data_IF_372065356712
#
_entry.id   IF_372065356712
#
_cell.length_a   1.000
_cell.length_b   1.000
_cell.length_c   1.000
_cell.angle_alpha   90.00
_cell.angle_beta   90.00
_cell.angle_gamma   90.00
#
_symmetry.space_group_name_H-M   'P 1'
#
loop_
_entity.id
_entity.type
_entity.pdbx_description
1 polymer ?
#
# COMPACT_ATOMS: atom_id res chain seq x y z
N UNK A 1 -18.98 3.05 0.33
CA UNK A 1 -17.70 3.14 0.28
C UNK A 1 -17.40 3.31 -1.41
N UNK A 2 -16.14 3.87 -0.92
CA UNK A 2 -15.19 4.11 -1.95
C UNK A 2 -14.08 3.69 -2.51
N UNK A 3 -14.23 3.06 -3.72
CA UNK A 3 -12.73 2.07 -3.84
C UNK A 3 -11.86 2.46 -4.85
N UNK A 4 -10.59 3.29 -5.15
CA UNK A 4 -9.59 3.60 -6.04
C UNK A 4 -8.97 2.09 -6.22
N UNK A 5 -8.84 1.77 -7.93
CA UNK A 5 -7.76 1.49 -8.51
C UNK A 5 -6.95 1.67 -9.11
N UNK A 6 -5.57 1.63 -8.78
CA UNK A 6 -4.71 2.32 -8.86
C UNK A 6 -4.06 1.24 -10.40
N UNK A 7 -3.49 1.33 -10.86
CA UNK A 7 -3.47 0.83 -12.95
C UNK A 7 -1.81 1.02 -13.21
N UNK A 8 -0.81 0.22 -12.77
CA UNK A 8 0.19 0.27 -13.43
C UNK A 8 0.18 -0.48 -14.70
N UNK A 9 -0.34 -0.72 -15.72
CA UNK A 9 -0.36 -1.42 -16.88
C UNK A 9 -0.32 -0.10 -17.43
N UNK A 10 0.49 -0.04 -18.58
CA UNK A 10 0.30 1.01 -19.69
C UNK A 10 -0.78 0.89 -20.93
N UNK A 11 -1.55 -0.62 -20.83
CA UNK A 11 -2.72 -0.93 -22.12
C UNK A 11 -4.00 -1.16 -20.73
N UNK A 12 -5.08 -1.15 -21.63
CA UNK A 12 -6.49 -1.65 -20.79
C UNK A 12 -5.88 -3.14 -21.05
N UNK A 13 -5.07 -4.54 -20.59
CA UNK A 13 -5.02 -5.62 -20.91
C UNK A 13 -5.36 -6.29 -19.82
N UNK A 14 -5.04 -7.69 -19.42
CA UNK A 14 -4.89 -8.48 -18.80
C UNK A 14 -5.12 -7.85 -17.34
N UNK A 15 -4.05 -6.92 -16.95
CA UNK A 15 -4.61 -6.40 -15.84
C UNK A 15 -5.88 -5.64 -15.20
N UNK A 16 -6.27 -4.64 -16.48
CA UNK A 16 -6.90 -4.06 -16.22
C UNK A 16 -8.45 -5.14 -16.16
N UNK A 17 -8.42 -6.17 -17.19
CA UNK A 17 -9.69 -7.11 -16.82
C UNK A 17 -9.73 -8.23 -15.92
N UNK A 18 -9.04 -8.21 -15.38
CA UNK A 18 -9.26 -8.94 -13.72
C UNK A 18 -10.00 -7.62 -12.78
N UNK A 19 -9.31 -6.66 -12.55
CA UNK A 19 -9.65 -5.75 -12.36
C UNK A 19 -11.10 -5.37 -12.34
N UNK A 20 -11.33 -5.26 -13.22
CA UNK A 20 -13.25 -5.40 -13.91
C UNK A 20 -13.60 -6.47 -12.90
N UNK A 21 -13.42 -7.47 -13.15
CA UNK A 21 -13.96 -8.97 -12.42
C UNK A 21 -13.82 -8.55 -11.23
N UNK A 22 -12.91 -8.18 -10.71
CA UNK A 22 -12.82 -7.97 -8.93
C UNK A 22 -14.10 -6.88 -8.71
N UNK A 23 -14.08 -5.57 -9.65
CA UNK A 23 -14.91 -4.51 -9.63
C UNK A 23 -16.52 -4.98 -9.45
N UNK A 24 -17.02 -6.22 -10.55
CA UNK A 24 -17.81 -6.64 -10.65
C UNK A 24 -18.42 -7.63 -9.67
N UNK A 25 -17.72 -8.18 -8.75
CA UNK A 25 -17.78 -8.70 -7.79
C UNK A 25 -18.13 -8.26 -6.45
N UNK A 26 -17.56 -6.56 -6.29
CA UNK A 26 -17.91 -6.20 -5.05
C UNK A 26 -19.10 -5.21 -4.92
N UNK A 27 -19.27 -4.58 -6.43
CA UNK A 27 -20.67 -4.51 -6.73
C UNK A 27 -21.71 -5.47 -6.45
N UNK A 28 -21.60 -6.43 -6.68
CA UNK A 28 -22.67 -7.67 -6.63
C UNK A 28 -22.53 -7.67 -5.33
N UNK A 29 -21.60 -8.21 -4.22
CA UNK A 29 -21.92 -7.92 -2.61
C UNK A 29 -22.29 -7.19 -2.45
N UNK A 30 -22.04 -5.55 -2.33
CA UNK A 30 -22.91 -4.27 -2.42
C UNK A 30 -24.15 -4.44 -2.55
N UNK A 31 -24.78 -4.85 -3.48
CA UNK A 31 -26.05 -4.87 -3.71
C UNK A 31 -26.79 -6.07 -3.29
N UNK A 32 -26.06 -6.96 -2.84
CA UNK A 32 -26.84 -8.11 -2.13
C UNK A 32 -26.31 -8.52 -0.56
N UNK A 33 -25.90 -7.18 0.37
CA UNK A 33 -25.42 -7.27 1.70
C UNK A 33 -26.74 -7.47 2.23
N UNK A 34 -26.57 -8.23 3.18
CA UNK A 34 -27.32 -8.56 4.27
C UNK A 34 -27.91 -7.65 5.25
N UNK A 35 -27.22 -6.12 4.86
CA UNK A 35 -27.32 -5.28 6.17
C UNK A 35 -28.36 -4.55 4.97
N UNK A 36 -28.55 -4.67 3.94
CA UNK A 36 -29.46 -4.04 2.77
C UNK A 36 -28.64 -3.54 1.88
N UNK A 37 -28.63 -2.58 1.01
CA UNK A 37 -27.91 -2.52 -0.72
C UNK A 37 -26.55 -0.95 0.26
N UNK A 38 -25.86 -1.71 -0.31
CA UNK A 38 -24.65 -1.10 -0.01
C UNK A 38 -24.16 0.12 -0.73
N UNK A 39 -24.11 1.65 -0.98
CA UNK A 39 -23.62 2.25 -2.37
C UNK A 39 -22.39 2.07 -2.31
N UNK A 40 -21.74 1.97 -3.21
CA UNK A 40 -20.26 1.55 -3.48
C UNK A 40 -19.66 1.75 -5.19
N UNK A 41 -19.16 3.43 -4.58
CA UNK A 41 -18.26 3.48 -6.23
C UNK A 41 -17.16 3.49 -6.26
N UNK A 42 -16.67 3.17 -7.14
CA UNK A 42 -15.74 2.54 -8.08
C UNK A 42 -15.19 3.14 -8.99
N UNK A 43 -13.91 4.15 -8.93
CA UNK A 43 -13.03 4.39 -9.38
C UNK A 43 -11.74 4.03 -9.82
N UNK A 44 -11.13 4.68 -11.24
CA UNK A 44 -10.19 3.72 -11.81
C UNK A 44 -8.87 5.01 -11.92
N UNK A 45 -7.23 4.94 -11.37
CA UNK A 45 -6.17 5.65 -11.88
C UNK A 45 -5.21 5.30 -12.81
N UNK A 46 -5.31 5.47 -13.52
CA UNK A 46 -4.44 5.26 -14.77
C UNK A 46 -3.31 5.49 -14.60
N UNK A 47 -2.34 5.36 -14.42
CA UNK A 47 -0.47 5.86 -13.70
C UNK A 47 -0.57 6.36 -14.98
N UNK A 48 -0.58 5.11 -16.45
CA UNK A 48 0.01 5.86 -17.85
C UNK A 48 -0.72 7.41 -18.13
N UNK A 49 -1.51 7.76 -17.63
CA UNK A 49 -3.00 9.15 -17.91
C UNK A 49 -2.73 10.24 -16.61
N UNK A 50 -1.76 9.52 -15.34
CA UNK A 50 -2.19 10.46 -13.90
C UNK A 50 -1.22 11.76 -13.99
N UNK A 51 -0.51 12.35 -15.20
CA UNK A 51 0.30 13.05 -15.40
C UNK A 51 1.36 13.16 -13.50
N UNK A 52 2.32 11.54 -13.60
CA UNK A 52 2.92 11.62 -12.54
C UNK A 52 3.85 11.38 -12.90
N UNK A 53 5.26 12.23 -12.78
CA UNK A 53 6.66 12.92 -13.38
C UNK A 53 7.79 11.59 -13.14
N UNK A 54 8.56 11.38 -13.66
CA UNK A 54 9.04 10.40 -13.30
C UNK A 54 10.13 11.26 -11.48
N UNK A 55 10.54 9.66 -10.58
CA UNK A 55 11.22 10.41 -9.85
C UNK A 55 12.40 10.89 -10.12
N UNK A 56 13.04 11.70 -9.47
CA UNK A 56 14.49 12.44 -9.67
C UNK A 56 15.74 11.79 -8.96
N UNK A 57 15.19 11.46 -8.09
CA UNK A 57 15.80 10.47 -6.88
C UNK A 57 16.18 11.43 -6.28
N UNK A 58 16.46 12.46 -6.07
CA UNK A 58 16.79 13.63 -5.35
C UNK A 58 16.61 13.48 -3.39
N UNK A 59 15.63 12.49 -3.38
CA UNK A 59 15.45 12.38 -1.72
C UNK A 59 14.54 13.07 -1.14
N UNK A 60 14.23 14.45 -1.60
CA UNK A 60 13.96 15.40 -0.82
C UNK A 60 12.76 15.53 -0.02
N UNK A 61 11.95 14.59 -0.56
CA UNK A 61 10.55 14.20 -0.21
C UNK A 61 10.69 13.22 1.29
N UNK A 62 11.67 12.56 1.85
CA UNK A 62 12.01 12.12 2.92
C UNK A 62 12.75 12.73 4.04
N UNK A 63 13.95 13.57 4.48
CA UNK A 63 14.04 14.64 5.26
C UNK A 63 13.48 15.59 5.26
N UNK A 64 13.07 16.35 4.11
CA UNK A 64 12.44 17.82 4.27
C UNK A 64 10.82 17.82 4.26
N UNK A 65 10.27 16.66 3.66
CA UNK A 65 8.76 16.55 3.41
C UNK A 65 8.73 16.34 2.10
N UNK A 66 7.16 15.79 2.02
CA UNK A 66 6.53 15.61 0.39
C UNK A 66 6.55 16.68 -0.40
N UNK A 67 5.87 18.20 0.20
CA UNK A 67 5.79 19.03 0.19
C UNK A 67 6.89 19.79 -0.68
N UNK A 68 8.43 19.27 -0.34
CA UNK A 68 9.59 19.99 -0.72
C UNK A 68 9.80 19.34 -1.55
N UNK A 69 9.22 18.33 -2.28
CA UNK A 69 9.14 17.66 -3.73
C UNK A 69 9.34 18.77 -4.90
N UNK A 70 10.68 18.45 -5.70
CA UNK A 70 10.54 19.61 -7.06
C UNK A 70 10.04 19.05 -7.73
N UNK A 71 9.27 18.23 -8.27
CA UNK A 71 8.52 18.11 -9.55
C UNK A 71 6.91 18.93 -8.71
N UNK A 72 6.60 19.18 -10.00
CA UNK A 72 5.30 19.79 -10.07
C UNK A 72 4.08 19.25 -10.42
N UNK A 73 3.36 18.01 -10.33
CA UNK A 73 2.38 17.64 -11.23
C UNK A 73 1.50 16.79 -9.61
N UNK A 74 0.79 15.90 -10.75
CA UNK A 74 -0.49 15.20 -9.80
C UNK A 74 -0.37 14.66 -8.15
N UNK A 75 0.75 14.43 -7.94
CA UNK A 75 1.16 13.14 -6.85
C UNK A 75 0.60 13.98 -5.38
N UNK A 76 0.17 15.03 -5.39
CA UNK A 76 -0.50 15.87 -4.43
C UNK A 76 -2.29 14.96 -4.71
N UNK A 77 -2.69 15.45 -5.61
CA UNK A 77 -3.94 15.41 -6.10
C UNK A 77 -4.39 13.45 -5.83
N UNK A 78 -3.43 12.64 -6.18
CA UNK A 78 -3.53 11.10 -6.17
C UNK A 78 -3.23 11.13 -4.69
N UNK A 79 -2.72 11.32 -3.87
CA UNK A 79 -2.68 11.33 -2.54
C UNK A 79 -3.99 11.83 -2.13
N UNK A 80 -4.74 12.84 -1.74
CA UNK A 80 -5.77 12.82 -1.59
C UNK A 80 -6.98 11.87 -2.23
N UNK A 81 -7.09 11.31 -3.41
CA UNK A 81 -7.86 10.41 -3.94
C UNK A 81 -7.48 9.50 -3.02
N UNK A 82 -6.30 8.65 -2.80
CA UNK A 82 -6.39 7.80 -1.87
C UNK A 82 -6.77 8.29 -0.57
N UNK A 83 -6.73 9.04 0.24
CA UNK A 83 -7.15 9.71 1.33
C UNK A 83 -8.61 9.53 1.45
N UNK A 84 -9.46 9.86 0.27
CA UNK A 84 -10.57 10.20 0.06
C UNK A 84 -11.53 8.42 0.16
N UNK A 85 -10.41 7.46 0.01
CA UNK A 85 -11.34 6.07 -0.55
C UNK A 85 -11.05 5.30 0.77
N UNK A 86 -11.97 4.56 1.02
CA UNK A 86 -12.14 3.52 2.07
C UNK A 86 -10.73 2.39 2.05
N UNK A 87 -10.87 1.61 0.39
CA UNK A 87 -10.30 0.69 -0.07
C UNK A 87 -9.71 1.16 -1.80
N UNK A 88 -7.96 0.75 -1.30
CA UNK A 88 -7.49 0.57 -2.54
C UNK A 88 -6.93 -0.58 -3.18
N UNK A 89 -7.18 -0.48 -4.50
CA UNK A 89 -6.71 -1.83 -4.89
C UNK A 89 -5.55 -1.27 -6.08
N UNK A 90 -3.98 -2.01 -5.77
CA UNK A 90 -2.43 -1.58 -6.25
C UNK A 90 -2.59 -2.85 -7.46
N UNK A 91 -2.51 -2.82 -8.65
CA UNK A 91 -2.72 -3.43 -9.93
C UNK A 91 -1.18 -3.18 -10.76
N UNK A 92 -0.58 -4.14 -10.54
CA UNK A 92 1.12 -3.81 -11.50
C UNK A 92 0.73 -5.57 -12.24
N UNK A 93 1.29 -5.54 -13.85
CA UNK A 93 1.52 -6.48 -14.28
C UNK A 93 3.20 -7.15 -14.14
N UNK A 94 3.33 -7.96 -14.01
CA UNK A 94 4.96 -7.97 -14.00
C UNK A 94 5.79 -8.25 -15.33
N UNK A 95 6.79 -7.40 -15.38
CA UNK A 95 7.95 -6.65 -16.18
C UNK A 95 8.84 -7.27 -15.10
N UNK A 96 10.25 -7.97 -15.88
CA UNK A 96 11.16 -8.03 -15.43
C UNK A 96 11.31 -8.96 -13.80
N UNK A 97 10.44 -9.89 -13.54
CA UNK A 97 10.42 -10.25 -12.69
C UNK A 97 10.10 -9.08 -11.13
N UNK A 98 9.06 -8.09 -11.68
CA UNK A 98 8.84 -6.74 -11.17
C UNK A 98 7.76 -6.31 -11.17
N UNK A 99 7.00 -5.43 -10.42
CA UNK A 99 5.85 -4.11 -10.94
C UNK A 99 6.80 -3.54 -12.24
N UNK A 100 5.27 -3.34 -12.96
CA UNK A 100 5.45 -2.54 -13.87
C UNK A 100 6.57 -1.38 -13.68
N UNK A 101 7.16 -0.02 -14.89
CA UNK A 101 8.06 0.93 -14.61
C UNK A 101 6.79 2.14 -13.40
N UNK A 102 5.86 2.44 -14.37
CA UNK A 102 4.88 3.23 -13.89
C UNK A 102 4.82 2.71 -12.67
N UNK A 103 4.28 1.55 -12.28
CA UNK A 103 3.86 1.41 -10.83
C UNK A 103 4.90 1.40 -9.72
N UNK A 104 5.90 0.95 -10.60
CA UNK A 104 7.59 1.72 -9.80
C UNK A 104 7.84 2.82 -9.66
N UNK A 105 7.30 3.92 -10.59
CA UNK A 105 7.55 5.17 -10.44
C UNK A 105 6.38 5.79 -9.49
N UNK A 106 5.41 5.20 -9.24
CA UNK A 106 4.44 5.37 -8.12
C UNK A 106 4.67 4.97 -6.89
N UNK A 107 5.70 3.76 -6.79
CA UNK A 107 6.01 3.41 -5.22
C UNK A 107 7.60 4.86 -4.83
N UNK A 108 8.12 5.42 -5.65
CA UNK A 108 9.40 5.84 -5.54
C UNK A 108 8.78 7.14 -5.15
N UNK A 109 7.55 7.98 -6.24
CA UNK A 109 6.99 9.09 -5.51
C UNK A 109 5.94 8.83 -4.52
N UNK A 110 5.64 7.73 -3.81
CA UNK A 110 5.51 7.79 -2.32
C UNK A 110 5.89 6.86 -1.23
N UNK A 111 7.48 7.31 -1.56
CA UNK A 111 8.39 6.39 -0.57
C UNK A 111 8.49 6.59 0.69
N UNK A 112 8.04 7.89 0.28
CA UNK A 112 8.03 9.24 1.87
C UNK A 112 7.25 7.96 2.90
N UNK A 113 6.12 7.44 2.38
CA UNK A 113 4.80 7.14 3.48
C UNK A 113 5.07 5.85 4.26
N UNK A 114 6.40 5.23 3.60
CA UNK A 114 7.24 4.23 4.38
C UNK A 114 7.86 4.99 5.94
N UNK A 115 8.31 5.94 6.02
CA UNK A 115 9.17 6.83 6.63
C UNK A 115 7.91 7.46 8.02
N UNK A 116 6.30 7.79 7.42
CA UNK A 116 5.32 8.54 7.56
C UNK A 116 4.50 7.98 6.86
N UNK A 117 3.89 6.92 7.89
CA UNK A 117 2.69 5.98 7.24
C UNK A 117 1.43 7.17 7.96
N UNK A 118 0.32 7.15 6.64
CA UNK A 118 -0.18 8.01 6.82
C UNK A 118 -1.64 7.52 5.95
N UNK A 119 -1.36 6.08 5.34
CA UNK A 119 -2.93 5.94 4.44
C UNK A 119 -2.97 4.61 5.72
N UNK A 120 -3.79 4.85 7.02
CA UNK A 120 -4.05 4.42 8.40
C UNK A 120 -5.36 3.93 7.95
N UNK A 121 -6.06 4.73 7.04
CA UNK A 121 -7.79 3.97 7.42
C UNK A 121 -8.07 3.01 5.79
N UNK A 122 -6.93 2.97 4.97
CA UNK A 122 -7.38 2.42 3.60
C UNK A 122 -7.36 0.86 4.08
N UNK A 123 -7.93 0.22 3.51
CA UNK A 123 -7.92 -1.36 3.01
C UNK A 123 -7.22 -1.48 1.71
N UNK A 124 -5.92 -2.22 1.88
CA UNK A 124 -5.30 -2.46 0.20
C UNK A 124 -5.69 -4.25 -0.10
N UNK A 125 -5.76 -3.90 -1.34
CA UNK A 125 -5.60 -5.39 -1.72
C UNK A 125 -4.40 -5.15 -3.17
N UNK A 126 -4.02 -6.19 -3.10
CA UNK A 126 -3.06 -6.07 -4.53
C UNK A 126 -3.16 -7.09 -5.67
N UNK A 127 -3.25 -6.50 -6.53
CA UNK A 127 -3.39 -7.60 -8.10
C UNK A 127 -2.42 -7.21 -8.80
N UNK A 128 -2.07 -8.83 -8.80
CA UNK A 128 -0.93 -8.97 -10.00
C UNK A 128 -1.01 -10.05 -11.28
N UNK A 129 -0.55 -9.77 -12.25
CA UNK A 129 -0.82 -10.50 -13.17
C UNK A 129 0.56 -10.94 -14.33
N UNK A 130 0.88 -11.42 -14.73
CA UNK A 130 1.84 -12.36 -15.32
C UNK A 130 1.50 -13.71 -16.39
N UNK A 131 2.40 -13.57 -17.42
CA UNK A 131 1.83 -14.54 -18.51
C UNK A 131 2.67 -15.85 -18.02
N UNK A 132 3.58 -16.48 -17.06
CA UNK A 132 3.66 -17.36 -16.22
C UNK A 132 4.51 -17.02 -14.64
N UNK A 133 5.68 -16.36 -15.02
CA UNK A 133 6.02 -16.43 -13.82
C UNK A 133 6.79 -14.90 -12.80
N UNK A 134 7.06 -14.17 -12.13
CA UNK A 134 7.53 -13.16 -11.22
C UNK A 134 6.20 -12.73 -10.46
N UNK A 135 5.46 -13.44 -10.13
CA UNK A 135 3.82 -13.34 -9.46
C UNK A 135 4.16 -13.09 -7.94
N UNK A 136 5.14 -13.88 -7.02
CA UNK A 136 5.23 -13.99 -6.26
C UNK A 136 6.22 -13.07 -5.83
N UNK A 137 7.52 -12.63 -6.26
CA UNK A 137 8.13 -11.56 -6.12
C UNK A 137 7.84 -10.44 -6.75
N UNK A 138 6.34 -9.74 -7.61
CA UNK A 138 5.93 -8.89 -7.73
C UNK A 138 4.98 -8.33 -6.64
N UNK A 139 4.12 -9.27 -5.88
CA UNK A 139 3.17 -9.15 -4.60
C UNK A 139 4.03 -8.87 -3.68
N UNK A 140 5.16 -9.28 -3.55
CA UNK A 140 6.43 -9.13 -2.12
C UNK A 140 6.68 -7.90 -2.40
N UNK A 141 7.63 -7.36 -3.93
CA UNK A 141 7.80 -5.82 -3.94
C UNK A 141 6.44 -5.20 -4.04
N UNK A 142 5.56 -5.23 -4.11
CA UNK A 142 4.17 -4.01 -4.11
C UNK A 142 3.57 -3.82 -2.67
N UNK A 143 3.63 -5.20 -2.03
CA UNK A 143 2.81 -4.82 -0.14
C UNK A 143 4.15 -3.61 0.05
N UNK A 144 5.50 -3.17 -0.06
CA UNK A 144 5.98 -2.19 0.53
C UNK A 144 5.56 -1.17 0.04
N UNK A 145 4.83 -0.89 -0.73
CA UNK A 145 4.10 0.24 -1.00
C UNK A 145 2.81 0.77 0.38
N UNK A 146 2.07 1.66 0.16
CA UNK A 146 1.37 2.89 0.93
C UNK A 146 1.59 2.20 2.51
N UNK A 147 2.08 3.11 2.77
CA UNK A 147 2.65 2.88 3.98
C UNK A 147 1.64 3.33 5.31
N UNK A 148 1.12 2.47 5.76
CA UNK A 148 0.16 2.05 7.19
C UNK A 148 -1.11 1.54 6.87
N UNK A 149 -1.38 1.09 5.64
CA UNK A 149 -2.34 0.45 4.92
C UNK A 149 -2.47 -0.66 5.46
N UNK A 150 -4.17 -1.24 5.66
CA UNK A 150 -4.36 -2.74 5.80
C UNK A 150 -4.13 -3.15 4.77
N UNK A 151 -3.02 -4.38 4.35
CA UNK A 151 -2.83 -5.21 3.70
C UNK A 151 -4.20 -6.50 3.77
N UNK A 152 -5.33 -6.35 3.13
CA UNK A 152 -6.00 -7.35 3.52
C UNK A 152 -6.45 -8.37 2.72
N UNK A 153 -5.82 -8.23 0.95
CA UNK A 153 -6.38 -9.38 0.21
C UNK A 153 -4.83 -9.16 -0.71
N UNK A 154 -4.81 -9.92 -1.46
CA UNK A 154 -3.97 -10.48 -2.59
C UNK A 154 -4.38 -11.17 -3.45
N UNK A 155 -4.08 -11.08 -4.87
CA UNK A 155 -4.84 -12.05 -6.22
C UNK A 155 -3.62 -11.38 -6.86
N UNK A 156 -3.01 -12.84 -7.26
CA UNK A 156 -2.00 -13.33 -8.51
C UNK A 156 -2.67 -14.32 -9.62
N UNK A 157 -2.95 -14.05 -10.27
CA UNK A 157 -3.26 -14.47 -12.00
C UNK A 157 -2.29 -14.84 -13.21
N UNK A 158 -1.71 -15.80 -13.33
CA UNK A 158 -1.06 -16.10 -14.66
C UNK A 158 -2.33 -15.72 -15.92
N UNK A 159 -1.91 -14.95 -16.52
CA UNK A 159 -2.51 -14.67 -18.04
C UNK A 159 -1.97 -14.77 -19.27
N UNK A 160 -1.40 -16.08 -19.65
CA UNK A 160 -0.12 -16.74 -20.75
C UNK A 160 -0.67 -15.94 -22.28
N UNK A 161 -1.09 -15.23 -22.90
CA UNK A 161 -1.24 -14.97 -24.38
C UNK A 161 -2.02 -15.81 -25.13
N UNK A 162 -2.48 -16.92 -24.78
CA UNK A 162 -3.12 -18.03 -25.09
C UNK A 162 -4.30 -18.26 -24.59
N UNK A 163 -5.48 -19.00 -25.36
CA UNK A 163 -6.68 -18.99 -25.20
C UNK A 163 -6.71 -20.28 -23.80
N UNK A 164 -7.42 -19.86 -23.26
CA UNK A 164 -7.53 -20.61 -21.62
C UNK A 164 -8.29 -21.87 -21.90
N UNK A 165 -8.57 -23.25 -21.43
CA UNK A 165 -9.56 -24.02 -21.19
C UNK A 165 -10.40 -23.30 -20.02
N UNK A 166 -11.55 -23.80 -20.43
CA UNK A 166 -12.72 -23.71 -19.41
C UNK A 166 -12.78 -23.69 -17.85
N UNK A 167 -12.02 -24.79 -17.68
CA UNK A 167 -11.25 -25.42 -15.92
C UNK A 167 -10.19 -24.31 -15.60
N UNK A 168 -9.22 -23.71 -16.13
CA UNK A 168 -8.81 -22.65 -15.81
C UNK A 168 -9.20 -21.55 -15.77
N UNK A 169 -10.09 -21.11 -16.57
CA UNK A 169 -10.98 -19.72 -16.78
C UNK A 169 -12.11 -19.99 -15.65
N UNK A 170 -12.38 -20.93 -14.88
CA UNK A 170 -13.56 -20.73 -13.84
C UNK A 170 -12.70 -20.96 -12.47
N UNK A 171 -11.15 -21.28 -12.69
CA UNK A 171 -10.26 -21.26 -11.41
C UNK A 171 -9.86 -20.16 -11.42
N UNK A 172 -9.85 -19.07 -12.21
CA UNK A 172 -9.25 -17.71 -12.31
C UNK A 172 -10.67 -16.74 -11.41
N UNK A 173 -11.82 -17.39 -11.98
CA UNK A 173 -13.24 -16.84 -11.19
C UNK A 173 -13.30 -16.86 -10.11
N UNK A 174 -13.10 -17.90 -9.42
CA UNK A 174 -13.22 -18.37 -8.11
C UNK A 174 -12.11 -17.63 -7.25
N UNK A 175 -10.56 -17.59 -7.79
CA UNK A 175 -9.31 -17.29 -7.15
C UNK A 175 -10.50 -15.03 -7.08
N UNK A 176 -10.67 -14.58 -7.87
CA UNK A 176 -11.47 -13.80 -8.25
C UNK A 176 -12.03 -13.49 -7.39
N UNK A 177 -13.33 -14.11 -6.92
CA UNK A 177 -14.20 -14.36 -6.10
C UNK A 177 -14.17 -14.42 -4.90
N UNK A 178 -13.26 -14.80 -3.88
CA UNK A 178 -12.49 -15.50 -3.07
C UNK A 178 -11.73 -13.89 -2.57
N UNK A 179 -10.76 -13.69 -3.25
CA UNK A 179 -9.82 -12.35 -3.41
C UNK A 179 -11.10 -11.36 -2.85
N UNK A 180 -11.95 -10.97 -3.72
CA UNK A 180 -13.22 -9.76 -3.59
C UNK A 180 -14.00 -9.64 -2.19
N UNK A 181 -13.95 -11.21 -1.96
CA UNK A 181 -15.26 -11.42 -1.05
C UNK A 181 -14.30 -11.15 0.12
N UNK A 182 -12.90 -11.41 0.45
CA UNK A 182 -12.37 -10.99 1.85
C UNK A 182 -12.03 -9.32 1.81
N UNK A 183 -11.86 -8.64 1.13
CA UNK A 183 -11.84 -7.13 0.48
C UNK A 183 -13.12 -6.58 0.69
N UNK A 184 -13.87 -7.07 0.32
CA UNK A 184 -15.15 -6.25 0.69
C UNK A 184 -15.61 -6.39 2.20
N UNK A 185 -15.63 -7.59 2.84
CA UNK A 185 -15.45 -8.42 4.50
C UNK A 185 -15.15 -6.66 4.86
N UNK A 186 -13.47 -6.62 4.52
CA UNK A 186 -13.04 -5.84 5.46
C UNK A 186 -13.16 -4.52 5.19
N UNK A 187 -13.27 -3.94 3.98
CA UNK A 187 -14.43 -2.71 3.23
C UNK A 187 -15.29 -2.41 4.62
N UNK A 188 -16.24 -3.30 5.04
CA UNK A 188 -16.63 -3.02 6.12
C UNK A 188 -16.58 -2.85 7.42
N UNK A 189 -15.57 -2.95 8.09
CA UNK A 189 -14.77 -2.83 9.44
C UNK A 189 -14.30 -1.40 9.02
N UNK A 190 -14.91 -0.43 9.88
CA UNK A 190 -14.48 0.66 10.40
C UNK A 190 -12.89 1.01 10.97
N UNK A 191 -12.71 -0.27 11.58
CA UNK A 191 -11.37 -0.48 12.47
C UNK A 191 -10.19 -0.62 11.66
N UNK A 192 -9.20 -0.35 12.21
CA UNK A 192 -7.82 -1.01 11.20
C UNK A 192 -7.66 -2.02 11.82
N UNK A 193 -6.87 -3.23 11.31
CA UNK A 193 -6.33 -4.09 11.82
C UNK A 193 -5.74 -3.86 13.35
N UNK A 194 -5.84 -4.85 13.93
CA UNK A 194 -4.84 -4.65 15.49
C UNK A 194 -3.64 -4.45 14.90
N UNK A 195 -2.52 -3.49 15.67
CA UNK A 195 -0.99 -3.46 15.17
C UNK A 195 -0.06 -5.49 15.13
N UNK A 196 0.38 -5.73 13.97
CA UNK A 196 1.11 -6.75 14.88
C UNK A 196 2.30 -6.68 15.43
N UNK A 197 3.25 -7.56 15.81
CA UNK A 197 4.75 -6.97 16.64
C UNK A 197 5.39 -6.49 15.67
N UNK A 198 5.66 -6.33 14.36
CA UNK A 198 6.70 -5.75 13.58
C UNK A 198 5.78 -4.43 13.02
N UNK A 199 4.86 -4.10 12.95
CA UNK A 199 4.21 -3.17 13.03
C UNK A 199 4.66 -1.93 14.55
N UNK A 200 4.35 -2.70 15.68
CA UNK A 200 4.60 -2.15 16.85
C UNK A 200 6.24 -1.57 16.56
N UNK A 201 7.59 -2.84 16.17
CA UNK A 201 8.43 -2.53 15.96
C UNK A 201 9.14 -1.56 15.22
N UNK A 202 8.63 -1.21 14.00
CA UNK A 202 8.58 -0.43 13.02
C UNK A 202 8.31 0.87 13.78
N UNK A 203 6.70 1.01 14.24
CA UNK A 203 6.71 2.55 14.72
C UNK A 203 7.67 3.12 15.79
N UNK A 204 8.23 1.91 16.95
CA UNK A 204 9.17 2.20 17.53
C UNK A 204 10.63 2.96 17.17
N UNK A 205 10.94 2.00 15.75
CA UNK A 205 12.85 1.93 15.22
C UNK A 205 12.05 3.62 14.96
N UNK A 206 11.39 3.98 14.00
CA UNK A 206 11.41 5.17 13.46
C UNK A 206 11.39 6.45 14.29
N UNK A 207 10.60 6.38 15.30
CA UNK A 207 10.15 7.19 16.65
C UNK A 207 11.75 7.12 17.22
N UNK A 208 12.08 6.30 17.54
CA UNK A 208 13.56 6.48 18.13
C UNK A 208 14.87 7.07 17.14
N UNK A 209 14.37 6.62 16.07
CA UNK A 209 15.53 7.44 15.37
C UNK A 209 15.31 8.63 14.72
N UNK A 210 13.67 9.32 14.56
CA UNK A 210 13.48 10.51 13.97
C UNK A 210 13.96 11.25 15.21
N UNK A 211 13.89 10.76 16.61
CA UNK A 211 14.26 12.36 17.93
C UNK A 211 16.15 11.78 17.34
N UNK A 212 16.78 11.08 17.41
CA UNK A 212 17.91 10.89 16.61
C UNK A 212 18.59 12.18 15.88
N UNK A 213 17.84 12.07 14.80
CA UNK A 213 18.09 12.53 13.65
C UNK A 213 17.24 13.92 13.31
N UNK A 214 16.94 14.58 14.17
CA UNK A 214 15.89 15.45 13.98
C UNK A 214 16.83 16.69 12.69
N UNK A 215 17.55 16.86 13.25
CA UNK A 215 18.20 18.03 12.17
C UNK A 215 18.61 17.72 10.88
N UNK A 216 18.56 16.16 10.54
CA UNK A 216 18.63 15.96 9.62
C UNK A 216 17.62 15.17 8.78
N UNK A 217 16.41 14.32 9.89
CA UNK A 217 14.68 13.78 8.73
C UNK A 217 13.91 14.78 9.59
N UNK A 218 14.27 16.28 9.60
CA UNK A 218 12.94 17.28 10.33
C UNK A 218 11.02 16.78 10.10
N UNK A 219 11.31 16.11 8.89
CA UNK A 219 9.89 15.95 8.71
C UNK A 219 9.36 14.53 9.26
N UNK A 220 10.25 13.67 9.47
CA UNK A 220 9.78 12.46 10.49
C UNK A 220 10.11 12.75 11.54
N UNK A 221 10.64 13.78 12.21
CA UNK A 221 10.46 13.86 13.32
C UNK A 221 9.42 14.81 13.72
N UNK A 222 8.92 15.88 13.19
CA UNK A 222 7.53 16.30 13.19
C UNK A 222 6.28 15.70 13.46
N UNK A 223 6.80 14.49 12.46
CA UNK A 223 5.42 13.41 12.29
C UNK A 223 5.38 12.43 13.38
N UNK A 224 6.31 12.28 14.01
CA UNK A 224 6.51 11.65 15.57
C UNK A 224 6.28 11.63 16.52
N UNK A 225 6.86 13.49 16.85
CA UNK A 225 7.36 13.65 18.20
C UNK A 225 5.82 13.72 19.15
N UNK A 226 4.70 14.30 18.62
CA UNK A 226 3.50 13.59 19.68
C UNK A 226 2.55 12.23 19.65
N UNK A 227 3.23 11.67 18.42
CA UNK A 227 2.87 10.07 18.77
C UNK A 227 3.28 9.23 19.86
N UNK A 228 2.57 8.66 20.63
CA UNK A 228 2.44 7.79 21.67
C UNK A 228 3.00 6.66 21.86
N UNK A 229 1.64 6.12 20.77
CA UNK A 229 1.68 4.52 20.76
C UNK A 229 1.61 3.98 19.55
N UNK A 230 1.10 4.13 18.54
CA UNK A 230 1.31 4.06 17.28
C UNK A 230 0.82 5.42 16.47
N UNK A 231 0.89 4.90 14.81
CA UNK A 231 0.85 5.58 13.64
C UNK A 231 -0.89 6.27 14.30
N UNK A 232 -1.67 5.47 14.63
CA UNK A 232 -3.34 6.25 14.50
C UNK A 232 -3.52 5.74 16.51
N UNK A 233 -4.88 6.39 16.75
CA UNK A 233 -5.39 5.90 18.01
C UNK A 233 -5.93 4.50 17.97
N UNK A 234 -5.06 4.26 18.23
CA UNK A 234 -5.36 2.29 19.36
C UNK A 234 -5.06 1.69 20.11
N UNK A 235 -5.46 0.38 20.58
CA UNK A 235 -4.64 0.06 21.79
C UNK A 235 -3.77 -0.88 21.37
N UNK A 236 -2.76 -0.38 21.79
CA UNK A 236 -1.83 -1.23 21.78
C UNK A 236 -1.25 -2.66 23.12
N UNK A 237 -1.02 -3.74 22.70
CA UNK A 237 -0.31 -4.46 23.61
C UNK A 237 1.02 -4.51 24.13
N UNK A 238 0.78 -4.39 25.90
CA UNK A 238 1.97 -3.28 26.44
C UNK A 238 3.28 -4.27 26.68
N UNK A 239 2.97 -5.90 26.26
CA UNK A 239 4.14 -6.38 26.28
C UNK A 239 5.11 -6.43 24.83
N UNK A 240 4.00 -6.37 23.64
CA UNK A 240 4.24 -6.12 22.18
C UNK A 240 5.46 -4.67 22.30
N UNK A 241 4.75 -3.62 23.17
CA UNK A 241 5.21 -2.17 23.10
C UNK A 241 6.87 -2.27 23.56
N UNK A 242 6.90 -3.01 25.20
CA UNK A 242 7.98 -3.04 25.96
C UNK A 242 8.86 -3.62 25.48
N UNK A 243 8.92 -4.87 24.72
CA UNK A 243 9.73 -6.00 23.88
C UNK A 243 10.40 -4.85 22.80
N UNK A 244 9.18 -4.26 22.06
CA UNK A 244 9.61 -3.20 20.37
C UNK A 244 11.04 -2.66 21.74
N UNK A 245 10.41 -1.87 22.43
CA UNK A 245 11.41 -0.44 22.66
C UNK A 245 12.25 -0.67 23.66
N UNK A 246 12.76 -2.07 24.15
CA UNK A 246 13.78 -3.26 24.46
C UNK A 246 14.58 -3.60 23.29
N UNK A 247 14.09 -4.14 22.16
CA UNK A 247 14.70 -4.51 20.63
C UNK A 247 15.52 -2.88 20.14
N UNK A 248 14.78 -2.11 20.03
CA UNK A 248 15.43 -0.81 19.63
C UNK A 248 16.52 -0.29 20.37
N UNK A 249 16.12 -0.21 21.67
CA UNK A 249 17.19 0.19 22.13
C UNK A 249 18.76 -0.31 22.24
N UNK A 250 18.35 -1.73 22.17
CA UNK A 250 19.92 -2.58 21.63
C UNK A 250 20.52 -2.18 20.46
N UNK A 251 19.12 -1.99 19.41
CA UNK A 251 19.61 -1.34 17.79
C UNK A 251 20.21 -0.21 18.20
N UNK A 252 19.61 0.61 18.80
CA UNK A 252 20.21 2.27 18.49
C UNK A 252 21.78 2.38 19.20
N UNK A 253 22.02 1.19 20.02
CA UNK A 253 23.91 1.20 20.69
C UNK A 253 24.68 0.83 19.72
N UNK A 254 24.19 -0.05 18.60
CA UNK A 254 24.94 -0.63 17.49
C UNK A 254 25.03 0.76 16.61
N UNK A 255 23.46 1.60 16.09
CA UNK A 255 23.55 2.62 14.95
C UNK A 255 24.55 3.71 15.49
N UNK A 256 24.57 4.17 16.83
CA UNK A 256 25.41 4.95 17.11
C UNK A 256 27.06 5.13 16.81
N UNK A 257 27.57 3.38 17.59
CA UNK A 257 28.41 3.26 17.49
C UNK A 257 28.99 3.31 15.89
N UNK A 258 28.46 3.04 14.74
CA UNK A 258 28.61 2.40 13.40
C UNK A 258 28.69 4.20 12.73
N UNK A 259 26.87 5.09 12.95
CA UNK A 259 26.77 5.80 11.62
C UNK A 259 26.79 7.18 12.78
N UNK A 260 26.56 7.62 13.79
CA UNK A 260 26.37 8.62 14.69
C UNK A 260 27.61 9.61 15.14
N UNK A 261 28.54 10.16 14.60
CA UNK A 261 28.84 11.16 15.58
C UNK A 261 28.43 12.40 15.66
N UNK A 262 28.72 13.06 17.33
CA UNK A 262 27.81 13.84 17.61
C UNK A 262 28.30 14.98 17.50
#
# INVERSE_FOLDING_TARGET
>A
MKVLAIIGSPKKGNSYRITQQVENRLKSYAKHDSIGKVDLEFDYLFLKDANLELCKGCFACIPRGENKCPLKDSRADIEKRILASDGIILVSPVYSMNVSWLMKNFMDRFAYTLHRPIFVNQKLMLIVTAGEVGLKETLKSLSYTMGGSDLVSKLAVKTPPFKYRPKYEESIARDVDKASQKFYKSLKSDKPLPPTFLNVLWFQAFKAISEKTKHHFPADYEFYKDKNYFFYETKVNPLKTFAAKFMIRLFLRGFDKNFYTK
#
